data_IF_797405184224
#
_entry.id   IF_797405184224
#
_cell.length_a   1.000
_cell.length_b   1.000
_cell.length_c   1.000
_cell.angle_alpha   90.00
_cell.angle_beta   90.00
_cell.angle_gamma   90.00
#
_symmetry.space_group_name_H-M   'P 1'
#
loop_
_entity.id
_entity.type
_entity.pdbx_description
1 polymer ?
#
# COMPACT_ATOMS: atom_id res chain seq x y z
N UNK A 1 2.95 -0.09 23.38
CA UNK A 1 2.97 -1.20 23.20
C UNK A 1 4.49 -0.99 23.23
N UNK A 2 4.95 -2.02 24.39
CA UNK A 2 6.51 -1.40 25.34
C UNK A 2 7.45 -2.73 24.12
N UNK A 3 7.20 -2.54 22.57
CA UNK A 3 7.95 -3.34 21.87
C UNK A 3 9.15 -3.11 21.57
N UNK A 4 9.94 -1.72 22.00
CA UNK A 4 11.31 -1.26 21.28
C UNK A 4 11.47 -0.70 22.32
N UNK A 5 12.97 0.05 22.97
CA UNK A 5 13.37 0.76 23.72
C UNK A 5 13.06 2.12 23.02
N UNK A 6 13.03 2.50 22.01
CA UNK A 6 13.40 3.89 21.36
C UNK A 6 12.54 3.17 19.19
N UNK A 7 12.65 4.72 19.17
CA UNK A 7 11.90 5.08 17.97
C UNK A 7 12.83 4.43 16.88
N UNK A 8 13.94 4.51 17.02
CA UNK A 8 15.35 4.42 16.07
C UNK A 8 15.03 3.09 15.87
N UNK A 9 15.02 2.43 16.83
CA UNK A 9 15.00 0.94 17.19
C UNK A 9 13.37 0.25 16.13
N UNK A 10 12.42 0.87 16.65
CA UNK A 10 10.92 0.59 16.07
C UNK A 10 11.16 0.43 14.59
N UNK A 11 11.88 2.07 13.93
CA UNK A 11 11.66 2.13 12.65
C UNK A 11 12.89 0.66 12.21
N UNK A 12 14.29 0.91 12.63
CA UNK A 12 15.06 -0.47 12.19
C UNK A 12 14.64 -1.75 12.31
N UNK A 13 13.80 -2.49 12.99
CA UNK A 13 13.21 -4.04 12.95
C UNK A 13 11.92 -3.31 11.95
N UNK A 14 11.29 -2.19 12.18
CA UNK A 14 10.01 -2.20 10.94
C UNK A 14 10.24 -2.48 9.39
N UNK A 15 12.00 -1.53 9.10
CA UNK A 15 12.43 -1.60 7.82
C UNK A 15 12.66 -3.32 7.38
N UNK A 16 13.60 -3.66 8.30
CA UNK A 16 13.98 -5.08 8.45
C UNK A 16 12.65 -6.15 8.31
N UNK A 17 11.73 -6.08 8.76
CA UNK A 17 10.45 -6.69 8.75
C UNK A 17 9.86 -6.61 7.20
N UNK A 18 10.07 -5.41 6.93
CA UNK A 18 9.50 -5.14 5.69
C UNK A 18 10.42 -5.89 4.21
N UNK A 19 11.47 -5.48 4.57
CA UNK A 19 12.68 -5.76 3.40
C UNK A 19 12.70 -7.21 3.43
N UNK A 20 12.48 -8.18 4.35
CA UNK A 20 12.75 -9.85 4.74
C UNK A 20 11.70 -10.20 4.02
N UNK A 21 10.28 -9.49 3.40
CA UNK A 21 9.09 -10.11 3.41
C UNK A 21 8.30 -10.42 4.77
N UNK A 22 8.46 -10.74 5.60
CA UNK A 22 7.82 -10.99 6.79
C UNK A 22 6.65 -10.32 7.26
N UNK A 23 6.25 -8.92 6.84
CA UNK A 23 5.37 -8.27 7.09
C UNK A 23 4.44 -8.97 5.46
N UNK A 24 4.63 -8.98 4.49
CA UNK A 24 4.03 -9.58 2.99
C UNK A 24 3.25 -11.01 3.93
N UNK A 25 4.19 -11.55 4.07
CA UNK A 25 4.01 -13.34 5.31
C UNK A 25 2.88 -13.32 5.74
N UNK A 26 2.99 -12.40 7.10
CA UNK A 26 1.83 -11.98 8.04
C UNK A 26 0.39 -11.58 7.35
N UNK A 27 0.45 -10.19 6.06
CA UNK A 27 -0.31 -10.26 5.33
C UNK A 27 -1.43 -11.18 4.94
N UNK A 28 -0.57 -11.82 4.12
CA UNK A 28 -0.78 -13.37 3.33
C UNK A 28 -1.85 -14.51 4.42
N UNK A 29 -0.89 -14.45 5.14
CA UNK A 29 -1.77 -15.13 6.21
C UNK A 29 -3.17 -14.84 6.75
N UNK A 30 -3.79 -13.45 6.78
CA UNK A 30 -4.75 -12.34 7.50
C UNK A 30 -5.52 -12.69 6.65
N UNK A 31 -5.13 -12.59 5.04
CA UNK A 31 -6.22 -12.30 3.86
C UNK A 31 -6.86 -14.24 3.80
N UNK A 32 -5.87 -15.14 3.62
CA UNK A 32 -6.33 -15.98 4.00
C UNK A 32 -7.17 -16.52 5.21
N UNK A 33 -7.28 -16.06 6.64
CA UNK A 33 -7.56 -16.28 7.89
C UNK A 33 -8.98 -15.85 7.37
N UNK A 34 -9.27 -14.40 6.49
CA UNK A 34 -10.58 -13.96 6.20
C UNK A 34 -11.36 -14.85 5.15
N UNK A 35 -11.59 -15.47 4.73
CA UNK A 35 -11.41 -16.35 3.22
C UNK A 35 -11.11 -15.51 1.92
N UNK A 36 -9.97 -14.50 2.30
CA UNK A 36 -9.59 -14.57 0.57
C UNK A 36 -8.36 -15.32 0.72
N UNK A 37 -7.90 -15.45 -1.00
CA UNK A 37 -7.31 -16.45 -1.44
C UNK A 37 -6.10 -16.37 -0.62
N UNK A 38 -5.38 -17.76 -0.70
CA UNK A 38 -4.06 -17.73 -0.09
C UNK A 38 -2.94 -17.45 -1.19
N UNK A 39 -2.79 -16.93 -2.41
CA UNK A 39 -2.29 -16.54 -3.25
C UNK A 39 -2.14 -14.97 -3.97
N UNK A 40 -3.00 -14.38 -2.91
CA UNK A 40 -3.07 -13.13 -2.75
C UNK A 40 -1.87 -11.92 -3.38
N UNK A 41 -0.74 -12.66 -2.41
CA UNK A 41 -0.20 -11.62 -2.51
C UNK A 41 1.13 -11.83 -3.74
N UNK A 42 1.27 -13.11 -4.16
CA UNK A 42 1.60 -13.48 -5.12
C UNK A 42 1.07 -13.22 -6.68
N UNK A 43 -0.07 -13.31 -6.58
CA UNK A 43 -1.02 -12.80 -7.38
C UNK A 43 -1.86 -11.77 -7.95
N UNK A 44 -1.51 -10.57 -7.32
CA UNK A 44 -2.86 -9.74 -6.78
C UNK A 44 -3.62 -9.46 -8.24
N UNK A 45 -3.00 -9.48 -9.11
CA UNK A 45 -3.88 -9.05 -11.14
C UNK A 45 -4.71 -10.16 -11.08
N UNK A 46 -4.43 -11.29 -10.48
CA UNK A 46 -5.90 -12.52 -10.93
C UNK A 46 -6.61 -12.41 -10.03
N UNK A 47 -7.27 -11.27 -8.73
CA UNK A 47 -7.48 -11.21 -7.55
C UNK A 47 -8.82 -10.36 -7.58
N UNK A 48 -7.56 -9.29 -7.92
CA UNK A 48 -8.09 -7.75 -7.84
C UNK A 48 -8.51 -7.15 -9.29
N UNK A 49 -10.12 -6.74 -9.26
CA UNK A 49 -11.10 -6.25 -9.98
C UNK A 49 -10.05 -5.04 -10.94
N UNK A 50 -9.67 -5.65 -12.09
CA UNK A 50 -9.03 -3.64 -12.61
C UNK A 50 -10.64 -2.60 -13.73
N UNK A 51 -10.59 -1.65 -13.27
CA UNK A 51 -11.73 -0.94 -13.83
C UNK A 51 -11.37 -1.03 -15.48
N UNK A 52 -12.45 -0.62 -15.68
CA UNK A 52 -12.83 -0.90 -17.38
C UNK A 52 -12.11 0.06 -18.15
N UNK A 53 -11.92 1.55 -17.66
CA UNK A 53 -10.68 2.08 -18.03
C UNK A 53 -9.33 2.95 -17.65
N UNK A 54 -8.66 3.01 -18.06
CA UNK A 54 -7.29 3.58 -17.26
C UNK A 54 -6.85 4.86 -18.16
N UNK A 55 -6.71 6.18 -17.88
CA UNK A 55 -5.74 7.36 -18.58
C UNK A 55 -5.28 8.19 -17.66
N UNK A 56 -4.02 8.08 -18.04
CA UNK A 56 -3.38 9.09 -17.49
C UNK A 56 -3.53 11.10 -17.07
N UNK A 57 -3.82 11.50 -16.73
CA UNK A 57 -4.13 12.87 -16.44
C UNK A 57 -2.91 13.21 -16.39
N UNK A 58 -2.28 14.42 -17.15
CA UNK A 58 -1.07 15.06 -17.95
C UNK A 58 -1.25 16.09 -17.11
N UNK A 59 -0.30 17.10 -16.65
CA UNK A 59 -0.07 18.15 -16.19
C UNK A 59 -0.26 19.12 -17.51
N UNK A 60 -0.81 20.51 -17.24
CA UNK A 60 -1.12 21.52 -18.35
C UNK A 60 0.09 22.04 -18.52
N UNK A 61 1.15 21.89 -17.43
CA UNK A 61 2.46 23.23 -17.82
C UNK A 61 3.40 22.22 -17.17
N UNK A 62 4.83 22.45 -17.69
CA UNK A 62 6.05 21.75 -16.76
C UNK A 62 6.48 22.84 -15.77
N UNK A 63 6.84 22.23 -14.29
CA UNK A 63 7.27 22.46 -13.09
C UNK A 63 7.05 21.62 -12.06
N UNK A 64 7.28 21.85 -10.93
CA UNK A 64 6.95 21.37 -9.54
C UNK A 64 6.01 21.41 -9.04
N UNK A 65 5.53 20.17 -8.31
CA UNK A 65 4.11 20.40 -7.49
C UNK A 65 4.47 20.82 -6.47
N UNK A 66 3.91 21.74 -5.99
CA UNK A 66 3.74 22.75 -4.65
C UNK A 66 2.82 22.67 -3.77
N UNK A 67 1.51 21.91 -4.33
CA UNK A 67 0.61 21.29 -3.35
C UNK A 67 -0.73 20.24 -3.86
N UNK A 68 -1.14 19.85 -2.93
CA UNK A 68 -1.77 18.43 -3.51
C UNK A 68 -3.49 18.81 -2.73
N UNK A 69 -4.28 18.84 -3.06
CA UNK A 69 -5.52 19.14 -2.80
C UNK A 69 -6.21 17.64 -2.50
N UNK A 70 -5.68 17.37 -1.43
CA UNK A 70 -6.01 15.71 -0.98
C UNK A 70 -7.59 15.71 -0.34
N UNK A 71 -8.26 17.08 -0.06
CA UNK A 71 -9.88 16.36 0.28
C UNK A 71 -10.50 16.26 -1.14
N UNK A 72 -9.94 17.21 -2.32
CA UNK A 72 -11.02 17.21 -3.61
C UNK A 72 -10.68 15.98 -4.14
N UNK A 73 -9.59 15.63 -3.85
CA UNK A 73 -9.18 14.32 -4.63
C UNK A 73 -9.89 12.97 -4.10
N UNK A 74 -9.64 13.04 -2.54
CA UNK A 74 -10.89 12.35 -1.97
C UNK A 74 -12.39 12.14 -2.59
N UNK A 75 -12.83 13.33 -2.64
CA UNK A 75 -14.00 13.47 -3.25
C UNK A 75 -14.38 13.18 -4.57
N UNK A 76 -13.37 12.81 -5.48
CA UNK A 76 -12.95 12.48 -7.04
C UNK A 76 -13.44 11.03 -6.66
N UNK A 77 -12.47 10.29 -5.79
CA UNK A 77 -12.86 8.76 -6.14
C UNK A 77 -14.18 8.04 -5.09
N UNK A 78 -15.18 9.22 -4.49
CA UNK A 78 -16.57 8.92 -4.19
C UNK A 78 -17.38 9.06 -5.37
#
# INVERSE_FOLDING_TARGET
>A
AGLVSSNQDGMRRAAETLAGGGAAAVFARMVAALGGPADFVENPEKHLPRAAMEFAVKATENGFVTGISTRDIGLAVV
#
